data_IF_858487725801
#
_entry.id   IF_858487725801
#
_cell.length_a   1.000
_cell.length_b   1.000
_cell.length_c   1.000
_cell.angle_alpha   90.00
_cell.angle_beta   90.00
_cell.angle_gamma   90.00
#
_symmetry.space_group_name_H-M   'P 1'
#
loop_
_entity.id
_entity.type
_entity.pdbx_description
1 polymer ?
#
# COMPACT_ATOMS: atom_id res chain seq x y z
N UNK A 1 30.65 -2.54 -2.09
CA UNK A 1 29.94 -2.66 -0.97
C UNK A 1 29.01 -2.92 -1.04
N UNK A 2 29.16 -4.18 -1.10
CA UNK A 2 27.28 -4.75 -0.98
C UNK A 2 26.49 -4.07 0.31
N UNK A 3 26.04 -3.36 -0.56
CA UNK A 3 24.92 -2.40 0.19
C UNK A 3 24.37 -4.08 1.51
N UNK A 4 23.97 -4.03 2.88
CA UNK A 4 23.09 -5.06 3.30
C UNK A 4 21.87 -4.60 2.69
N UNK A 5 21.03 -5.46 1.92
CA UNK A 5 19.55 -5.59 1.65
C UNK A 5 18.70 -5.18 2.33
N UNK A 6 17.93 -3.91 2.39
CA UNK A 6 17.02 -3.18 3.28
C UNK A 6 16.06 -4.47 3.84
N UNK A 7 15.81 -4.71 4.90
CA UNK A 7 14.97 -5.80 5.07
C UNK A 7 13.68 -4.83 5.20
N UNK A 8 12.75 -4.99 4.08
CA UNK A 8 11.65 -4.08 4.19
C UNK A 8 10.31 -4.69 4.96
N UNK A 9 10.67 -5.96 5.32
CA UNK A 9 9.58 -6.51 5.98
C UNK A 9 9.74 -6.13 7.05
N UNK A 10 11.11 -6.32 8.22
CA UNK A 10 11.25 -5.86 9.33
C UNK A 10 10.86 -4.31 9.34
N UNK A 11 11.01 -3.30 8.69
CA UNK A 11 10.71 -2.42 9.19
C UNK A 11 8.93 -1.40 8.63
N UNK A 12 8.98 -2.41 7.65
CA UNK A 12 7.16 -2.78 8.00
C UNK A 12 6.83 -2.96 9.09
N UNK A 13 6.81 -4.33 9.35
CA UNK A 13 6.43 -4.62 11.21
C UNK A 13 7.02 -3.68 12.34
N UNK A 14 7.50 -2.82 12.29
CA UNK A 14 8.07 -1.92 12.72
C UNK A 14 7.39 -0.56 12.90
N UNK A 15 7.45 -0.28 11.88
CA UNK A 15 6.02 0.94 11.40
C UNK A 15 4.35 0.53 11.71
N UNK A 16 4.13 -0.59 11.61
CA UNK A 16 3.28 -0.50 11.80
C UNK A 16 2.52 -1.15 12.97
N UNK A 17 3.59 -1.79 13.64
CA UNK A 17 3.49 -1.77 15.11
C UNK A 17 3.27 -0.46 16.04
N UNK A 18 4.15 0.87 15.76
CA UNK A 18 3.95 2.08 15.91
C UNK A 18 2.85 2.60 15.64
N UNK A 19 2.00 2.31 14.15
CA UNK A 19 1.14 2.93 13.79
C UNK A 19 -0.26 2.35 14.87
N UNK A 20 -0.05 1.33 15.29
CA UNK A 20 -1.73 0.54 15.77
C UNK A 20 -1.36 0.46 16.96
N UNK A 21 -0.29 0.63 17.91
CA UNK A 21 0.07 0.01 19.56
C UNK A 21 -0.93 0.83 20.27
N UNK A 22 -1.45 0.03 21.30
CA UNK A 22 -1.84 0.51 22.46
C UNK A 22 -3.64 1.08 21.78
N UNK A 23 -3.90 1.16 20.33
CA UNK A 23 -5.10 1.38 19.75
C UNK A 23 -6.64 0.35 20.08
N UNK A 24 -7.41 0.56 20.22
CA UNK A 24 -9.06 0.12 20.05
C UNK A 24 -8.68 -0.72 18.90
N UNK A 25 -9.50 -2.00 18.41
CA UNK A 25 -9.61 -2.54 17.51
C UNK A 25 -10.01 -1.58 16.22
N UNK A 26 -10.84 -0.86 16.30
CA UNK A 26 -11.58 -0.34 15.57
C UNK A 26 -10.70 0.86 14.89
N UNK A 27 -10.50 1.97 16.01
CA UNK A 27 -8.99 2.42 15.33
C UNK A 27 -7.62 1.99 14.68
N UNK A 28 -7.06 0.94 15.31
CA UNK A 28 -6.29 0.52 14.46
C UNK A 28 -6.79 -0.29 13.27
N UNK A 29 -7.84 -0.63 12.95
CA UNK A 29 -8.30 -1.18 11.67
C UNK A 29 -8.25 0.27 10.90
N UNK A 30 -8.57 1.00 11.27
CA UNK A 30 -9.10 2.30 10.59
C UNK A 30 -7.64 2.94 10.07
N UNK A 31 -6.55 2.58 10.91
CA UNK A 31 -5.38 3.40 10.59
C UNK A 31 -4.95 2.63 9.62
N UNK A 32 -4.75 0.83 9.68
CA UNK A 32 -4.32 0.32 9.06
C UNK A 32 -4.84 0.23 7.36
N UNK A 33 -5.94 0.47 7.25
CA UNK A 33 -6.84 0.51 6.19
C UNK A 33 -6.43 1.73 5.38
N UNK A 34 -6.46 2.88 5.91
CA UNK A 34 -5.86 4.50 5.59
C UNK A 34 -4.36 4.29 4.61
N UNK A 35 -3.62 3.14 5.78
CA UNK A 35 -2.19 3.09 5.57
C UNK A 35 -2.49 2.23 3.98
N UNK A 36 -2.70 1.26 3.87
CA UNK A 36 -3.19 0.18 2.93
C UNK A 36 -3.61 1.09 1.63
N UNK A 37 -4.72 1.67 1.70
CA UNK A 37 -5.50 2.57 0.70
C UNK A 37 -3.82 3.66 0.29
N UNK A 38 -3.39 4.47 0.83
CA UNK A 38 -2.18 5.35 0.77
C UNK A 38 -1.43 4.86 0.45
N UNK A 39 -0.73 3.84 0.54
CA UNK A 39 0.58 2.80 -0.41
C UNK A 39 -0.07 2.53 -1.22
N UNK A 40 -1.11 1.65 -1.51
CA UNK A 40 -1.57 1.22 -3.35
C UNK A 40 -1.66 1.92 -3.91
N UNK A 41 -2.33 3.23 -3.45
CA UNK A 41 -2.00 4.53 -4.68
C UNK A 41 -0.89 5.18 -4.71
N UNK A 42 0.44 5.40 -3.73
CA UNK A 42 1.47 5.26 -4.46
C UNK A 42 2.21 4.21 -4.95
N UNK A 43 1.96 3.29 -4.88
CA UNK A 43 2.40 1.72 -5.77
C UNK A 43 1.46 2.12 -7.68
N UNK A 44 0.12 2.36 -7.42
CA UNK A 44 0.14 2.53 -8.57
C UNK A 44 0.56 3.87 -9.54
N UNK A 45 0.83 5.10 -8.75
CA UNK A 45 1.15 5.71 -9.03
C UNK A 45 2.97 5.72 -10.03
N UNK A 46 3.54 5.06 -9.24
CA UNK A 46 5.03 4.24 -9.55
C UNK A 46 4.90 3.32 -10.36
N UNK A 47 4.22 2.32 -10.51
CA UNK A 47 4.22 1.70 -11.41
C UNK A 47 4.32 2.05 -12.93
N UNK A 48 2.83 2.76 -12.85
CA UNK A 48 2.27 3.25 -14.00
C UNK A 48 3.11 4.16 -14.61
N UNK A 49 3.97 5.18 -13.69
CA UNK A 49 4.47 5.89 -14.27
C UNK A 49 5.88 5.12 -14.77
N UNK A 50 6.63 4.42 -14.27
CA UNK A 50 7.76 3.48 -14.78
C UNK A 50 7.52 2.27 -15.91
N UNK A 51 5.88 1.71 -16.23
CA UNK A 51 5.68 1.25 -17.16
C UNK A 51 5.60 2.12 -18.30
N UNK A 52 4.80 3.08 -17.94
CA UNK A 52 4.93 4.55 -19.34
C UNK A 52 5.85 4.56 -19.68
N UNK A 53 7.39 4.82 -18.91
CA UNK A 53 8.49 4.99 -19.20
C UNK A 53 9.83 4.04 -19.78
N UNK A 54 9.45 2.98 -19.88
CA UNK A 54 9.91 1.97 -19.96
C UNK A 54 9.32 0.82 -21.00
N UNK A 55 8.13 1.50 -22.01
CA UNK A 55 7.82 0.54 -22.94
C UNK A 55 9.21 0.40 -24.12
N UNK A 56 8.78 -1.52 -23.91
CA UNK A 56 9.55 -2.00 -25.04
C UNK A 56 11.27 -2.39 -24.84
N UNK A 57 11.32 -1.88 -23.10
CA UNK A 57 12.50 -1.79 -22.57
C UNK A 57 12.26 -3.66 -21.91
N UNK A 58 13.21 -4.41 -21.81
CA UNK A 58 13.67 -5.68 -21.10
C UNK A 58 12.31 -5.80 -19.66
N UNK A 59 12.57 -5.05 -19.15
CA UNK A 59 11.52 -5.22 -17.70
C UNK A 59 10.29 -4.29 -17.93
N UNK A 60 10.26 -4.17 -19.00
CA UNK A 60 8.40 -3.24 -18.86
C UNK A 60 7.80 -4.45 -18.86
N UNK A 61 7.44 -6.02 -19.01
CA UNK A 61 6.73 -6.65 -18.60
C UNK A 61 6.22 -6.76 -17.22
N UNK A 62 7.63 -6.13 -16.68
CA UNK A 62 7.48 -6.55 -14.79
C UNK A 62 6.28 -5.34 -14.58
N UNK A 63 6.87 -4.26 -14.94
CA UNK A 63 6.40 -3.34 -14.41
C UNK A 63 4.65 -3.15 -15.03
N UNK A 64 4.36 -3.63 -16.19
CA UNK A 64 2.96 -3.60 -16.72
C UNK A 64 2.19 -4.42 -15.95
N UNK A 65 2.72 -5.29 -15.25
CA UNK A 65 1.90 -6.53 -14.82
C UNK A 65 2.16 -6.12 -13.11
N UNK A 66 3.02 -5.01 -12.43
CA UNK A 66 2.75 -4.58 -11.19
C UNK A 66 1.98 -3.03 -11.31
N UNK A 67 1.68 -2.74 -12.01
CA UNK A 67 0.79 -1.63 -12.41
C UNK A 67 -0.61 -2.13 -12.69
N UNK A 68 -1.39 -3.64 -12.98
CA UNK A 68 -2.02 -4.09 -12.86
C UNK A 68 -2.52 -4.35 -11.83
N UNK A 69 -2.04 -5.25 -11.30
CA UNK A 69 -1.81 -5.72 -9.86
C UNK A 69 -2.14 -4.70 -9.18
N UNK A 70 -1.19 -3.63 -8.69
CA UNK A 70 -1.87 -2.34 -7.85
C UNK A 70 -2.95 -1.80 -8.37
N UNK A 71 -3.93 -1.31 -9.36
CA UNK A 71 -4.67 -1.27 -9.87
C UNK A 71 -5.80 -1.77 -9.24
N UNK A 72 -6.52 -3.23 -9.40
CA UNK A 72 -6.84 -3.75 -8.63
C UNK A 72 -6.94 -3.51 -7.35
N UNK A 73 -5.78 -3.88 -6.82
CA UNK A 73 -5.82 -3.74 -5.24
C UNK A 73 -5.93 -2.27 -4.68
N UNK A 74 -6.26 -1.17 -5.40
CA UNK A 74 -6.65 0.54 -5.16
C UNK A 74 -8.20 0.49 -4.89
N UNK A 75 -9.00 -0.68 -5.45
CA UNK A 75 -10.40 -0.08 -5.29
C UNK A 75 -10.60 -1.14 -3.74
N UNK A 76 -9.80 -2.62 -3.66
CA UNK A 76 -10.49 -2.93 -2.59
C UNK A 76 -9.35 -2.32 -0.98
N UNK A 77 -8.42 -1.25 -1.29
CA UNK A 77 -8.27 -0.81 -0.65
C UNK A 77 -9.17 0.34 0.09
N UNK A 78 -10.11 0.74 -0.94
CA UNK A 78 -10.96 1.74 -1.17
C UNK A 78 -11.58 1.30 -0.04
N UNK A 79 -12.46 0.54 -0.59
CA UNK A 79 -13.63 -0.34 0.75
C UNK A 79 -12.95 -0.91 1.55
N UNK A 80 -11.95 -1.43 1.96
CA UNK A 80 -11.48 -1.22 3.48
C UNK A 80 -11.41 -0.26 4.11
N UNK A 81 -11.31 0.87 3.64
CA UNK A 81 -10.81 2.36 4.30
C UNK A 81 -12.44 2.92 4.87
N UNK A 82 -13.51 2.72 3.93
CA UNK A 82 -14.80 3.18 4.03
C UNK A 82 -15.56 1.91 5.14
N UNK A 83 -15.21 1.01 4.66
CA UNK A 83 -15.78 0.28 6.13
C UNK A 83 -14.75 0.21 7.26
N UNK A 84 -13.60 0.60 7.37
CA UNK A 84 -13.06 0.35 8.55
C UNK A 84 -13.39 1.98 9.45
N UNK A 85 -13.91 3.16 8.32
CA UNK A 85 -14.34 4.36 8.74
C UNK A 85 -15.22 4.08 9.79
N UNK A 86 -16.30 3.86 9.24
CA UNK A 86 -17.77 2.87 9.51
C UNK A 86 -17.81 2.01 11.31
N UNK A 87 -17.07 1.36 10.70
CA UNK A 87 -16.51 0.27 12.59
C UNK A 87 -15.81 1.61 13.57
N UNK A 88 -15.04 2.84 12.97
CA UNK A 88 -14.52 3.64 13.97
C UNK A 88 -15.77 5.09 14.45
N UNK A 89 -17.04 4.96 13.94
CA UNK A 89 -17.99 5.69 13.94
C UNK A 89 -17.32 6.66 13.38
N UNK A 90 -16.72 6.99 12.29
CA UNK A 90 -16.38 8.25 11.30
C UNK A 90 -17.41 7.92 10.10
N UNK A 91 -18.14 9.02 10.17
CA UNK A 91 -19.01 9.47 8.81
C UNK A 91 -18.16 9.93 7.85
N UNK A 92 -18.49 9.51 6.47
CA UNK A 92 -17.99 10.20 5.52
C UNK A 92 -18.67 11.23 4.77
#
# INVERSE_FOLDING_TARGET
>A
MSGAERDYQRLADEALGGLVGEQPAEEAALALAVLINRAVTRLHGLSRGEATARKEQPDWPLWAQLQNASRSLVLQASTCRDLAARLAGRRQ
#
